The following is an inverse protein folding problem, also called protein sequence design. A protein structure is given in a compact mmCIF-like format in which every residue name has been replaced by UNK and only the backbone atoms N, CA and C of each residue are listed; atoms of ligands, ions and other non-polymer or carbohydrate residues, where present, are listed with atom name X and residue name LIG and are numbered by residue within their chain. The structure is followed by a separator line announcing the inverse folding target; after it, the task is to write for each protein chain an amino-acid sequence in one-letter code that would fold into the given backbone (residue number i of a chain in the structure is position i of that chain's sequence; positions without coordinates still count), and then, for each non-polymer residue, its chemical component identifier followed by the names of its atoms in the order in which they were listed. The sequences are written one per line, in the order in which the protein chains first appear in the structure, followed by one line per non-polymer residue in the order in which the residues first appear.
data_IF_614385235913
#
_entry.id   IF_614385235913
#
_cell.length_a   1.000
_cell.length_b   1.000
_cell.length_c   1.000
_cell.angle_alpha   90.00
_cell.angle_beta   90.00
_cell.angle_gamma   90.00
#
_symmetry.space_group_name_H-M   'P 1'
#
loop_
_entity.id
_entity.type
_entity.pdbx_description
1 polymer ?
#
# COMPACT_ATOMS: atom_id res chain seq x y z
N UNK A 1 14.98 20.16 -10.45
CA UNK A 1 14.94 18.62 -10.94
C UNK A 1 15.09 18.34 -11.84
N UNK A 2 16.10 17.07 -12.22
CA UNK A 2 16.16 16.63 -13.87
C UNK A 2 15.08 15.72 -14.40
N UNK A 3 14.14 16.45 -15.55
CA UNK A 3 13.15 15.92 -15.90
C UNK A 3 14.16 14.88 -16.62
N UNK A 4 13.65 13.51 -16.97
CA UNK A 4 14.12 12.74 -18.01
C UNK A 4 12.60 11.87 -18.54
N UNK A 5 13.18 12.45 -20.04
CA UNK A 5 12.15 12.35 -21.11
C UNK A 5 12.34 10.89 -21.46
N UNK A 6 12.49 9.99 -21.48
CA UNK A 6 12.72 8.71 -21.86
C UNK A 6 11.10 8.35 -22.50
N UNK A 7 11.43 7.35 -23.46
CA UNK A 7 10.26 6.91 -24.66
C UNK A 7 10.08 5.13 -24.06
N UNK A 8 9.22 4.70 -22.89
CA UNK A 8 9.18 3.72 -22.73
C UNK A 8 8.87 2.72 -24.17
N UNK A 9 9.31 2.12 -24.52
CA UNK A 9 8.75 0.82 -25.65
C UNK A 9 7.55 -0.25 -25.29
N UNK A 10 7.25 0.11 -23.87
CA UNK A 10 6.44 -1.51 -23.39
C UNK A 10 5.93 -0.99 -21.91
N UNK A 11 4.90 -1.36 -21.20
CA UNK A 11 3.96 -1.26 -19.95
C UNK A 11 5.48 -1.72 -18.83
N UNK A 12 6.05 -3.27 -18.99
CA UNK A 12 7.09 -3.37 -18.11
C UNK A 12 8.36 -2.00 -18.06
N UNK A 13 8.54 -1.63 -19.10
CA UNK A 13 9.63 -0.79 -19.15
C UNK A 13 9.30 0.67 -18.59
N UNK A 14 8.05 1.10 -18.57
CA UNK A 14 7.95 2.49 -18.00
C UNK A 14 7.53 1.96 -16.75
N UNK A 15 7.40 0.89 -15.92
CA UNK A 15 6.60 0.92 -14.25
C UNK A 15 8.59 0.41 -14.17
N UNK A 16 9.25 0.06 -14.73
CA UNK A 16 10.63 -0.32 -14.04
C UNK A 16 11.65 0.85 -13.73
N UNK A 17 11.06 1.74 -15.10
CA UNK A 17 12.18 3.17 -15.30
C UNK A 17 10.93 3.81 -13.69
N UNK A 18 10.12 4.37 -13.03
CA UNK A 18 9.39 4.49 -12.53
C UNK A 18 9.94 4.22 -10.94
N UNK A 19 10.05 3.04 -10.88
CA UNK A 19 10.27 1.99 -9.56
C UNK A 19 11.78 2.59 -9.54
N UNK A 20 12.93 2.35 -10.41
CA UNK A 20 14.33 2.68 -9.93
C UNK A 20 14.43 4.21 -10.41
N UNK A 21 13.84 5.07 -10.46
CA UNK A 21 13.94 6.87 -10.55
C UNK A 21 13.17 7.20 -9.51
N UNK A 22 12.24 6.56 -8.93
CA UNK A 22 11.56 7.27 -8.10
C UNK A 22 10.86 8.66 -8.10
N UNK A 23 10.17 8.99 -9.19
CA UNK A 23 10.24 10.04 -9.65
C UNK A 23 9.05 11.05 -8.36
N UNK A 24 9.04 11.82 -8.29
CA UNK A 24 7.99 12.81 -7.44
C UNK A 24 6.43 12.95 -8.03
N UNK A 25 6.49 12.49 -9.73
CA UNK A 25 5.21 12.69 -10.38
C UNK A 25 5.77 11.79 -11.66
N UNK A 26 5.05 11.11 -12.05
CA UNK A 26 5.50 10.43 -13.50
C UNK A 26 3.75 11.32 -14.39
N UNK A 27 4.27 11.95 -15.46
CA UNK A 27 3.41 12.35 -16.61
C UNK A 27 3.75 11.71 -17.70
N UNK A 28 2.67 10.83 -18.30
CA UNK A 28 2.27 9.89 -19.45
C UNK A 28 1.10 10.16 -20.34
N UNK A 29 1.53 9.90 -21.63
CA UNK A 29 0.55 10.28 -22.63
C UNK A 29 -0.24 8.83 -22.98
N UNK A 30 -1.73 9.11 -22.81
CA UNK A 30 -2.27 7.76 -23.08
C UNK A 30 -2.06 6.86 -24.36
N UNK A 31 -1.42 7.58 -25.33
CA UNK A 31 -1.62 6.94 -26.94
C UNK A 31 -0.06 7.00 -27.07
N UNK A 32 0.41 5.89 -27.05
CA UNK A 32 1.94 6.11 -27.31
C UNK A 32 2.02 4.83 -28.63
N UNK A 33 2.54 5.07 -29.39
CA UNK A 33 3.01 3.81 -30.06
C UNK A 33 3.76 2.40 -28.89
N UNK A 34 3.36 1.39 -29.10
CA UNK A 34 3.38 0.11 -28.79
C UNK A 34 3.32 -0.03 -26.93
N UNK A 35 2.64 1.11 -26.65
CA UNK A 35 2.78 1.20 -25.02
C UNK A 35 0.72 1.80 -24.57
N UNK A 36 0.48 0.52 -24.04
CA UNK A 36 -0.92 1.47 -23.32
C UNK A 36 -0.51 2.08 -21.90
N UNK A 37 -0.31 3.81 -22.49
CA UNK A 37 -0.23 4.08 -21.03
C UNK A 37 -1.36 4.17 -19.62
N UNK A 38 -2.61 3.78 -20.08
CA UNK A 38 -3.81 3.37 -18.92
C UNK A 38 -3.29 2.38 -18.15
N UNK A 39 -2.71 1.45 -18.83
CA UNK A 39 -1.63 0.30 -17.92
C UNK A 39 -0.56 0.49 -17.43
N UNK A 40 -0.04 1.06 -17.68
CA UNK A 40 0.92 1.36 -17.04
C UNK A 40 1.09 2.54 -16.20
N UNK A 41 -0.41 3.53 -16.34
CA UNK A 41 -0.64 3.99 -15.00
C UNK A 41 -1.32 2.98 -13.83
N UNK A 42 -1.84 2.06 -14.56
CA UNK A 42 -2.46 1.54 -13.33
C UNK A 42 -1.61 0.84 -12.40
N UNK A 43 -0.75 0.11 -13.37
CA UNK A 43 0.62 -0.54 -12.63
C UNK A 43 1.66 -0.02 -11.64
N UNK A 44 1.93 1.33 -12.19
CA UNK A 44 2.71 2.57 -11.25
C UNK A 44 1.93 3.04 -9.68
N UNK A 45 0.49 3.11 -10.11
CA UNK A 45 -0.60 3.31 -9.28
C UNK A 45 -0.36 2.38 -7.99
N UNK A 46 -0.69 0.92 -8.59
CA UNK A 46 -0.86 -0.28 -7.46
C UNK A 46 0.13 -0.74 -6.66
N UNK A 47 1.23 -0.28 -7.72
CA UNK A 47 3.04 -0.59 -6.70
C UNK A 47 2.64 0.55 -5.52
N UNK A 48 2.55 1.88 -5.58
CA UNK A 48 2.34 2.90 -4.88
C UNK A 48 3.96 3.77 -5.03
N UNK A 49 4.37 3.42 -6.68
CA UNK A 49 5.13 4.09 -6.57
C UNK A 49 5.65 5.43 -7.02
N UNK A 50 4.50 6.50 -7.75
CA UNK A 50 4.47 7.48 -7.77
C UNK A 50 3.07 7.87 -8.52
N UNK A 51 2.68 8.78 -8.16
CA UNK A 51 1.50 9.96 -8.89
C UNK A 51 1.57 10.22 -10.33
N UNK A 52 0.34 9.65 -10.63
CA UNK A 52 0.33 9.79 -12.28
C UNK A 52 -0.36 10.40 -12.84
N UNK A 53 -0.03 11.41 -13.76
CA UNK A 53 -1.55 12.51 -14.69
C UNK A 53 -1.00 12.23 -16.12
N UNK A 54 -2.15 11.57 -16.36
CA UNK A 54 -2.58 11.07 -18.07
C UNK A 54 -2.34 12.23 -19.09
N UNK A 55 -1.97 12.77 -20.04
CA UNK A 55 -2.30 13.44 -20.93
C UNK A 55 -2.38 12.81 -22.56
N UNK A 56 -4.33 13.20 -22.93
CA UNK A 56 -4.84 12.70 -23.90
C UNK A 56 -4.66 13.78 -24.70
N UNK A 57 -4.99 13.54 -25.99
CA UNK A 57 -5.21 14.23 -27.09
C UNK A 57 -7.12 13.75 -27.24
N UNK A 58 -7.74 13.21 -26.77
CA UNK A 58 -9.24 13.08 -27.17
C UNK A 58 -10.50 13.12 -25.82
N UNK A 59 -11.43 13.99 -25.69
CA UNK A 59 -11.90 13.85 -24.71
C UNK A 59 -12.69 12.99 -24.62
N UNK A 60 -12.61 11.58 -25.39
CA UNK A 60 -14.02 10.70 -25.29
C UNK A 60 -14.18 9.90 -23.78
N UNK A 61 -15.17 9.96 -23.28
CA UNK A 61 -15.92 9.86 -22.27
C UNK A 61 -15.45 8.44 -21.53
N UNK A 62 -14.97 7.28 -23.06
CA UNK A 62 -14.92 5.69 -22.63
C UNK A 62 -13.02 5.61 -21.71
N UNK A 63 -12.39 6.59 -22.53
CA UNK A 63 -10.87 6.51 -22.37
C UNK A 63 -10.61 7.45 -20.50
N UNK A 64 -11.73 8.58 -20.50
CA UNK A 64 -11.65 8.98 -19.24
C UNK A 64 -12.71 8.34 -18.12
N UNK A 65 -13.17 7.21 -18.08
CA UNK A 65 -13.79 6.47 -17.26
C UNK A 65 -12.65 5.00 -17.02
N UNK A 66 -11.84 4.63 -17.93
CA UNK A 66 -10.70 3.80 -18.24
C UNK A 66 -9.66 3.96 -17.35
N UNK A 67 -9.14 5.48 -17.66
CA UNK A 67 -8.18 6.30 -16.23
C UNK A 67 -8.94 6.47 -15.58
N UNK A 68 -10.18 6.37 -14.84
CA UNK A 68 -10.84 6.72 -13.74
C UNK A 68 -10.39 5.22 -12.67
N UNK A 69 -10.73 4.15 -13.49
CA UNK A 69 -10.61 2.83 -12.73
C UNK A 69 -9.46 2.13 -13.00
N UNK A 70 -8.84 3.18 -13.27
CA UNK A 70 -6.39 2.77 -13.25
C UNK A 70 -6.17 3.77 -12.06
N UNK A 71 -6.72 4.15 -11.05
CA UNK A 71 -6.25 4.87 -10.32
C UNK A 71 -5.35 6.20 -10.44
N UNK A 72 -5.59 6.88 -11.66
CA UNK A 72 -5.09 7.81 -12.02
C UNK A 72 -5.79 8.84 -11.53
N UNK A 73 -4.70 9.84 -11.17
CA UNK A 73 -5.22 11.40 -9.89
C UNK A 73 -5.37 12.24 -10.51
N UNK A 74 -4.87 12.47 -11.82
CA UNK A 74 -5.71 13.67 -12.82
C UNK A 74 -5.58 13.80 -13.90
N UNK A 75 -5.78 13.40 -14.54
CA UNK A 75 -6.07 13.74 -16.68
C UNK A 75 -6.26 15.23 -17.18
N UNK A 76 -5.24 15.31 -18.74
CA UNK A 76 -5.26 16.85 -18.73
C UNK A 76 -5.13 16.19 -20.40
N UNK A 77 -5.87 17.11 -20.69
CA UNK A 77 -6.75 17.33 -22.44
C UNK A 77 -5.41 17.92 -23.01
N UNK A 78 -5.03 17.70 -24.13
CA UNK A 78 -3.95 18.65 -25.15
C UNK A 78 -4.62 19.91 -25.75
N UNK A 79 -4.25 20.80 -25.88
CA UNK A 79 -2.99 21.35 -25.49
C UNK A 79 -2.96 21.70 -23.89
N UNK A 80 -1.94 21.86 -22.87
CA UNK A 80 -2.07 22.00 -21.96
C UNK A 80 -1.22 22.98 -21.71
N UNK A 81 -2.15 23.81 -20.76
CA UNK A 81 -1.73 25.14 -20.44
C UNK A 81 -0.90 25.18 -18.95
N UNK A 82 0.00 26.06 -19.29
CA UNK A 82 0.88 25.91 -17.55
C UNK A 82 0.17 25.65 -16.56
N UNK A 83 -0.79 26.79 -16.17
CA UNK A 83 -1.53 27.02 -14.91
C UNK A 83 -2.48 25.68 -14.56
N UNK A 84 -2.74 24.80 -15.68
CA UNK A 84 -3.64 23.40 -15.60
C UNK A 84 -2.88 22.52 -15.09
N UNK A 85 -1.48 22.52 -15.75
CA UNK A 85 -0.52 21.85 -15.63
C UNK A 85 -0.32 21.78 -13.84
N UNK A 86 0.26 22.95 -13.43
CA UNK A 86 0.32 23.11 -12.25
C UNK A 86 -0.83 22.59 -11.12
N UNK A 87 -1.39 23.29 -11.58
CA UNK A 87 -3.12 22.54 -11.00
C UNK A 87 -3.22 20.86 -10.56
N UNK A 88 -3.12 20.74 -11.48
CA UNK A 88 -3.27 19.14 -11.94
C UNK A 88 -1.76 18.09 -10.95
N UNK A 89 -0.97 18.84 -11.13
CA UNK A 89 0.52 18.42 -10.26
C UNK A 89 -0.35 18.60 -8.50
N UNK A 90 0.13 19.71 -8.09
CA UNK A 90 -0.76 19.71 -6.83
C UNK A 90 -2.02 18.75 -6.20
N UNK A 91 -2.99 18.88 -6.93
CA UNK A 91 -4.16 17.83 -6.68
C UNK A 91 -3.57 16.00 -6.99
N UNK A 92 -2.73 15.89 -7.68
CA UNK A 92 -2.36 14.36 -7.79
C UNK A 92 -0.79 14.23 -6.67
N UNK A 93 -0.41 15.07 -6.39
CA UNK A 93 0.82 15.00 -5.27
C UNK A 93 -0.14 14.57 -4.26
N UNK A 94 -1.17 15.41 -3.51
CA UNK A 94 -1.85 15.70 -2.54
C UNK A 94 -2.49 14.45 -2.12
N UNK A 95 -3.52 14.37 -3.36
CA UNK A 95 -4.50 13.20 -3.02
C UNK A 95 -3.38 11.32 -2.81
N UNK A 96 -2.15 11.69 -3.77
CA UNK A 96 -1.31 10.31 -3.29
C UNK A 96 -0.38 9.83 -1.99
N UNK A 97 -0.26 11.35 -1.44
CA UNK A 97 -0.17 11.58 -0.32
C UNK A 97 -0.58 10.89 0.94
N UNK A 98 -2.28 11.59 0.45
CA UNK A 98 -3.43 11.00 1.48
C UNK A 98 -3.53 9.56 1.21
N UNK A 99 -3.87 8.92 -0.43
CA UNK A 99 -3.56 7.18 -0.09
C UNK A 99 -2.56 6.75 0.43
N UNK A 100 -1.63 7.03 0.16
CA UNK A 100 -0.46 6.28 1.15
C UNK A 100 -0.54 6.31 2.77
N UNK A 101 -1.06 7.18 3.06
CA UNK A 101 -1.25 7.43 4.80
C UNK A 101 -2.21 6.36 4.70
N UNK A 102 -3.54 6.72 4.36
CA UNK A 102 -4.41 6.04 4.63
C UNK A 102 -4.05 4.31 4.29
N UNK A 103 -3.09 3.95 3.16
CA UNK A 103 -3.09 2.72 3.22
C UNK A 103 -1.71 1.44 4.65
N UNK A 104 -0.93 3.10 4.69
CA UNK A 104 -0.06 2.63 6.39
C UNK A 104 -1.18 2.83 7.43
N UNK A 105 -2.31 3.23 7.77
CA UNK A 105 -3.51 3.52 8.78
C UNK A 105 -3.62 1.91 8.59
N UNK A 106 -4.21 1.56 7.39
CA UNK A 106 -5.06 0.02 7.25
C UNK A 106 -3.86 -0.79 7.78
N UNK A 107 -2.43 -0.84 7.14
CA UNK A 107 -1.64 -2.11 7.50
C UNK A 107 -1.62 -2.09 9.13
N UNK A 108 -1.30 -1.01 9.66
CA UNK A 108 -0.86 -1.17 11.20
C UNK A 108 -2.32 -1.50 12.02
N UNK A 109 -3.54 -1.04 11.46
CA UNK A 109 -4.81 -1.53 12.37
C UNK A 109 -5.09 -3.11 11.87
N UNK A 110 -4.60 -3.67 10.59
CA UNK A 110 -4.44 -5.27 10.67
C UNK A 110 -4.04 -5.70 11.20
N UNK A 111 -2.39 -5.20 11.42
CA UNK A 111 -1.73 -5.70 12.34
C UNK A 111 -1.69 -5.86 13.53
N UNK A 112 -2.49 -4.82 13.93
CA UNK A 112 -2.99 -4.78 15.62
C UNK A 112 -4.02 -5.83 16.09
N UNK A 113 -4.84 -6.03 15.02
CA UNK A 113 -6.23 -6.57 15.27
C UNK A 113 -5.63 -8.29 15.13
N UNK A 114 -4.73 -8.39 14.29
CA UNK A 114 -3.91 -9.85 14.52
C UNK A 114 -3.44 -10.21 15.63
N UNK A 115 -2.66 -9.19 16.39
CA UNK A 115 -1.77 -9.46 17.25
C UNK A 115 -2.68 -9.74 18.70
N UNK A 116 -3.60 -9.05 18.62
CA UNK A 116 -5.25 -8.91 19.64
C UNK A 116 -5.43 -10.33 18.96
N UNK A 117 -5.99 -10.78 18.50
CA UNK A 117 -6.48 -12.19 18.10
C UNK A 117 -5.46 -13.11 19.12
N UNK A 118 -4.24 -13.07 18.71
CA UNK A 118 -3.14 -13.98 18.68
C UNK A 118 -2.87 -13.88 20.09
N UNK A 119 -2.71 -12.93 21.05
CA UNK A 119 -3.41 -12.63 22.42
C UNK A 119 -4.47 -13.23 23.26
N UNK A 120 -5.76 -13.03 22.29
CA UNK A 120 -7.02 -13.47 23.03
C UNK A 120 -6.64 -15.08 22.81
N UNK A 121 -6.19 -15.69 21.88
CA UNK A 121 -5.97 -17.03 21.75
C UNK A 121 -4.94 -17.71 22.92
N UNK A 122 -3.75 -16.76 23.08
CA UNK A 122 -2.60 -17.58 23.88
C UNK A 122 -3.24 -17.53 25.72
N UNK A 123 -4.01 -15.92 25.73
CA UNK A 123 -4.59 -16.25 27.06
C UNK A 123 -5.85 -17.64 26.98
N UNK A 124 -6.46 -17.82 26.41
CA UNK A 124 -7.31 -19.44 26.42
C UNK A 124 -6.86 -20.14 26.56
N UNK A 125 -5.57 -20.83 25.79
CA UNK A 125 -4.55 -21.86 26.03
C UNK A 125 -4.36 -21.67 27.47
N UNK A 126 -3.57 -20.53 27.91
CA UNK A 126 -3.01 -20.42 29.63
C UNK A 126 -4.16 -21.18 30.59
N UNK A 127 -5.20 -20.15 30.42
CA UNK A 127 -6.63 -20.18 31.09
C UNK A 127 -7.04 -21.90 30.86
N UNK A 128 -7.58 -22.38 30.19
CA UNK A 128 -7.51 -24.40 30.00
C UNK A 128 -6.37 -24.84 30.86
N UNK A 129 -5.26 -24.10 30.44
CA UNK A 129 -4.66 -25.47 30.61
C UNK A 129 -3.77 -24.99 32.19
N UNK A 130 -4.11 -24.13 33.02
CA UNK A 130 -3.79 -23.50 34.52
C UNK A 130 -4.87 -22.95 35.20
N UNK A 131 -6.06 -23.19 34.72
CA UNK A 131 -7.06 -22.86 35.63
C UNK A 131 -6.91 -20.86 35.57
N UNK A 132 -6.50 -20.72 35.05
CA UNK A 132 -6.17 -18.84 35.48
C UNK A 132 -7.12 -18.15 34.38
N UNK A 133 -7.53 -16.99 35.76
CA UNK A 133 -8.40 -15.68 35.23
C UNK A 133 -7.91 -14.96 33.79
N UNK A 134 -8.65 -14.20 33.19
CA UNK A 134 -8.58 -13.59 32.15
C UNK A 134 -7.31 -12.64 32.31
N UNK A 135 -7.32 -11.98 33.35
CA UNK A 135 -6.65 -11.13 33.80
C UNK A 135 -5.08 -11.78 34.28
N UNK A 136 -5.29 -13.01 35.15
CA UNK A 136 -3.77 -13.18 35.90
C UNK A 136 -2.94 -14.18 34.20
N UNK A 137 -3.80 -14.72 33.50
CA UNK A 137 -2.83 -15.29 32.11
C UNK A 137 -2.67 -14.27 31.04
N UNK A 138 -3.08 -12.64 31.35
CA UNK A 138 -2.76 -11.71 30.63
C UNK A 138 -1.33 -10.93 31.40
N UNK A 139 -1.38 -10.83 33.00
CA UNK A 139 -0.10 -10.33 33.68
C UNK A 139 0.92 -11.39 33.30
N UNK A 140 0.36 -12.55 33.48
CA UNK A 140 1.97 -13.78 33.66
C UNK A 140 2.61 -13.90 31.84
N UNK A 141 1.78 -13.59 30.93
CA UNK A 141 2.35 -13.22 29.60
C UNK A 141 3.14 -11.60 29.84
N UNK A 142 2.41 -10.90 30.27
CA UNK A 142 3.26 -9.49 30.11
C UNK A 142 4.94 -9.65 30.98
N UNK A 143 4.41 -10.24 32.50
CA UNK A 143 5.87 -10.59 33.15
C UNK A 143 6.67 -11.25 32.39
N UNK A 144 6.62 -12.50 31.51
CA UNK A 144 7.33 -13.54 30.60
C UNK A 144 8.05 -12.83 29.66
N UNK A 145 6.85 -12.20 28.90
CA UNK A 145 7.94 -11.49 27.77
C UNK A 145 8.82 -10.40 27.96
N UNK A 146 8.74 -9.47 29.36
CA UNK A 146 9.38 -8.75 30.18
C UNK A 146 10.98 -9.43 30.35
N UNK A 147 10.50 -10.31 31.00
CA UNK A 147 12.10 -11.09 31.43
C UNK A 147 12.40 -11.79 30.32
N UNK A 148 12.22 -12.15 29.26
CA UNK A 148 13.00 -12.56 28.28
C UNK A 148 13.13 -11.79 27.28
N UNK A 149 12.90 -10.87 27.49
CA UNK A 149 13.17 -9.77 26.18
C UNK A 149 12.46 -9.88 25.03
N UNK A 150 11.44 -10.13 24.65
CA UNK A 150 10.09 -10.52 23.73
C UNK A 150 9.08 -10.18 23.77
N UNK A 151 8.43 -9.96 22.29
CA UNK A 151 7.08 -9.20 22.64
C UNK A 151 6.00 -9.99 22.89
N UNK A 152 5.01 -9.36 23.03
CA UNK A 152 3.79 -10.10 23.14
C UNK A 152 3.46 -11.12 22.42
N UNK A 153 3.01 -10.34 21.24
CA UNK A 153 3.07 -11.23 19.67
C UNK A 153 3.76 -12.14 19.83
N UNK A 154 5.04 -12.23 19.98
CA UNK A 154 6.31 -13.66 19.54
C UNK A 154 5.93 -14.34 20.71
N UNK A 155 5.59 -14.06 22.07
CA UNK A 155 4.95 -14.95 23.26
C UNK A 155 4.01 -16.06 22.96
N UNK A 156 2.86 -15.07 22.36
CA UNK A 156 1.84 -15.35 22.02
C UNK A 156 1.71 -16.58 21.10
N UNK A 157 2.97 -16.37 19.98
CA UNK A 157 2.67 -17.21 18.93
C UNK A 157 3.58 -18.61 19.39
N UNK A 158 4.48 -18.20 20.18
CA UNK A 158 4.77 -19.66 21.07
C UNK A 158 4.02 -20.32 21.93
N UNK A 159 3.38 -19.87 22.49
CA UNK A 159 2.52 -20.36 23.13
C UNK A 159 1.20 -21.20 22.79
N UNK A 160 0.59 -20.94 21.48
CA UNK A 160 -0.11 -21.26 20.32
C UNK A 160 0.68 -22.69 19.82
N UNK A 161 1.78 -22.30 19.42
CA UNK A 161 2.74 -23.60 18.66
C UNK A 161 2.86 -24.29 19.32
N UNK A 162 3.24 -24.15 20.62
CA UNK A 162 3.19 -25.40 21.94
C UNK A 162 2.01 -25.99 22.42
N UNK A 163 1.15 -25.42 22.61
CA UNK A 163 -0.56 -26.36 22.52
C UNK A 163 -0.90 -27.05 20.99
N UNK A 164 -0.41 -26.40 20.12
CA UNK A 164 -0.57 -27.25 18.98
C UNK A 164 0.14 -28.68 18.73
N UNK A 165 1.05 -28.76 19.56
CA UNK A 165 2.16 -30.25 19.03
C UNK A 165 1.65 -30.85 20.39
N UNK A 166 0.85 -30.66 21.16
CA UNK A 166 0.18 -31.45 22.56
C UNK A 166 -1.06 -32.42 22.30
N UNK A 167 -1.67 -31.51 20.70
CA UNK A 167 -2.64 -32.61 20.21
C UNK A 167 -2.49 -33.91 19.39
N UNK A 168 -1.18 -33.79 18.97
CA UNK A 168 -0.68 -35.10 18.18
C UNK A 168 0.11 -36.50 18.84
#
# INVERSE_FOLDING_TARGET
RRSHALPPHKVEEAVRLASELRPDLVIMDIKMPRLDGIEAARRIHNENIAPVILLTAFSQGELIDKAKGAGVLAYLVKPVREEQLAAAIEIARSRFAEIKTLGQELEFLKESLGTRKLLDRAKGILMSAHGFSEGEAYRKMQQYSMNRRMTLKELAEAIIAAAGKQKQ
#
